data_IF_133509785961
#
_entry.id   IF_133509785961
#
_cell.length_a   1.000
_cell.length_b   1.000
_cell.length_c   1.000
_cell.angle_alpha   90.00
_cell.angle_beta   90.00
_cell.angle_gamma   90.00
#
_symmetry.space_group_name_H-M   'P 1'
#
loop_
_entity.id
_entity.type
_entity.pdbx_description
1 polymer ?
#
# COMPACT_ATOMS: atom_id res chain seq x y z
N UNK A 1 -1.28 45.20 -47.68
CA UNK A 1 -1.92 44.79 -48.19
C UNK A 1 -0.90 43.06 -48.73
N UNK A 2 -1.64 41.94 -48.34
CA UNK A 2 -3.44 41.86 -48.73
C UNK A 2 -4.01 41.09 -47.29
N UNK A 3 -5.50 41.09 -47.04
CA UNK A 3 -6.44 40.81 -46.10
C UNK A 3 -6.85 38.76 -46.94
N UNK A 4 -6.81 38.16 -45.69
CA UNK A 4 -7.29 36.95 -46.37
C UNK A 4 -8.08 36.54 -44.82
N UNK A 5 -9.08 36.33 -44.84
CA UNK A 5 -10.27 35.92 -43.13
C UNK A 5 -10.98 35.15 -43.59
N UNK A 6 -11.49 34.30 -42.16
CA UNK A 6 -12.41 33.37 -42.45
C UNK A 6 -11.84 32.23 -42.18
N UNK A 7 -12.69 31.14 -41.03
CA UNK A 7 -13.67 31.22 -40.50
C UNK A 7 -14.38 29.66 -41.32
N UNK A 8 -14.90 28.86 -40.11
CA UNK A 8 -15.76 27.43 -39.59
C UNK A 8 -15.22 26.84 -39.04
N UNK A 9 -15.17 26.52 -37.63
CA UNK A 9 -16.49 25.54 -37.15
C UNK A 9 -16.46 24.22 -37.33
N UNK A 10 -16.13 23.61 -35.91
CA UNK A 10 -16.24 22.19 -36.13
C UNK A 10 -17.44 21.98 -35.12
N UNK A 11 -18.64 21.08 -36.20
CA UNK A 11 -19.87 20.47 -35.62
C UNK A 11 -19.24 19.25 -35.07
N UNK A 12 -20.06 19.05 -33.80
CA UNK A 12 -20.74 17.64 -33.13
C UNK A 12 -20.72 16.42 -33.91
N UNK A 13 -20.22 15.46 -33.78
CA UNK A 13 -21.04 14.23 -33.42
C UNK A 13 -21.04 13.25 -32.29
N UNK A 14 -22.43 13.42 -31.82
CA UNK A 14 -22.88 12.48 -30.53
C UNK A 14 -24.23 12.21 -30.82
N UNK A 15 -24.70 11.86 -31.80
CA UNK A 15 -25.73 11.21 -31.57
C UNK A 15 -25.98 10.42 -32.18
N UNK A 16 -26.10 9.03 -31.40
CA UNK A 16 -26.97 7.62 -31.70
C UNK A 16 -26.93 6.91 -30.37
N UNK A 17 -28.34 7.19 -29.75
CA UNK A 17 -29.10 6.81 -29.00
C UNK A 17 -30.66 7.37 -29.13
N UNK A 18 -31.45 7.79 -29.36
CA UNK A 18 -32.50 8.28 -29.22
C UNK A 18 -33.50 6.44 -29.69
N UNK A 19 -34.73 6.95 -28.38
CA UNK A 19 -35.55 6.38 -28.25
C UNK A 19 -35.95 4.71 -27.76
N UNK A 20 -36.23 4.59 -26.04
CA UNK A 20 -37.64 4.85 -26.39
C UNK A 20 -37.82 4.20 -24.53
N UNK A 21 -39.04 4.58 -24.16
CA UNK A 21 -40.27 4.65 -22.80
C UNK A 21 -39.29 5.76 -22.01
N UNK A 22 -40.32 6.59 -21.99
CA UNK A 22 -41.36 8.05 -21.00
C UNK A 22 -42.44 6.71 -20.43
N UNK A 23 -42.67 6.73 -19.28
CA UNK A 23 -43.56 7.48 -19.00
C UNK A 23 -43.80 6.70 -17.12
N UNK A 24 -44.20 7.91 -16.12
CA UNK A 24 -45.26 7.83 -15.36
C UNK A 24 -44.44 7.48 -14.40
N UNK A 25 -44.62 8.89 -13.46
CA UNK A 25 -45.76 8.99 -12.12
C UNK A 25 -45.45 7.98 -10.74
N UNK A 26 -45.46 8.34 -9.41
CA UNK A 26 -45.53 7.33 -8.29
C UNK A 26 -44.96 8.34 -7.31
N UNK A 27 -45.42 9.56 -6.58
CA UNK A 27 -45.56 10.10 -5.01
C UNK A 27 -45.81 8.63 -4.43
N UNK A 28 -45.14 8.54 -3.21
CA UNK A 28 -45.61 8.75 -1.88
C UNK A 28 -45.07 8.52 -1.05
N UNK A 29 -44.52 9.76 -0.31
CA UNK A 29 -44.72 9.30 1.43
C UNK A 29 -44.03 8.77 2.18
N UNK A 30 -43.12 9.33 3.21
CA UNK A 30 -42.37 8.80 4.39
C UNK A 30 -41.90 10.00 5.21
N UNK A 31 -42.38 10.39 5.99
CA UNK A 31 -42.34 10.73 7.55
C UNK A 31 -43.23 10.31 8.60
N UNK A 32 -43.00 10.54 9.60
CA UNK A 32 -42.08 11.02 10.33
C UNK A 32 -41.73 10.20 11.71
N UNK A 33 -40.87 11.31 12.36
CA UNK A 33 -40.54 10.92 13.50
C UNK A 33 -41.03 10.50 14.59
N UNK A 34 -40.26 10.07 15.44
CA UNK A 34 -40.81 10.23 17.28
C UNK A 34 -40.40 8.73 17.92
N UNK A 35 -39.27 8.28 18.17
CA UNK A 35 -39.00 6.98 19.21
C UNK A 35 -39.20 7.63 20.09
N UNK A 36 -40.14 6.86 21.32
CA UNK A 36 -40.47 7.01 22.75
C UNK A 36 -39.13 7.20 23.68
N UNK A 37 -39.71 8.00 24.96
CA UNK A 37 -39.32 7.84 26.08
C UNK A 37 -39.60 6.17 26.48
N UNK A 38 -38.86 5.75 27.46
CA UNK A 38 -39.67 4.59 28.41
C UNK A 38 -38.51 4.56 29.47
N UNK A 39 -39.05 5.61 30.36
CA UNK A 39 -39.06 5.80 31.79
C UNK A 39 -39.33 4.39 32.42
N UNK A 40 -38.28 4.33 33.32
CA UNK A 40 -38.46 3.06 34.24
C UNK A 40 -37.51 3.46 35.60
N UNK A 41 -38.53 3.74 36.22
CA UNK A 41 -37.73 4.17 37.78
C UNK A 41 -37.45 2.86 38.27
N UNK A 42 -36.19 1.97 38.93
CA UNK A 42 -35.81 1.49 39.03
C UNK A 42 -35.55 1.80 40.31
N UNK A 43 -36.56 1.60 41.48
CA UNK A 43 -36.61 2.25 42.92
C UNK A 43 -36.13 0.91 43.70
N UNK A 44 -34.50 1.38 43.76
CA UNK A 44 -34.12 0.37 44.77
C UNK A 44 -33.95 0.77 46.24
N UNK A 45 -34.88 0.26 47.18
CA UNK A 45 -34.72 0.17 48.27
C UNK A 45 -33.77 -0.98 48.83
N UNK A 46 -32.56 0.21 49.52
CA UNK A 46 -31.80 -0.61 50.35
C UNK A 46 -31.54 0.07 51.54
N UNK A 47 -31.94 -0.39 52.69
CA UNK A 47 -32.10 0.16 53.90
C UNK A 47 -30.36 -0.01 54.21
N UNK A 48 -30.22 0.56 55.40
CA UNK A 48 -29.40 0.51 56.26
C UNK A 48 -28.03 -0.29 56.50
N UNK A 49 -26.84 0.15 56.62
CA UNK A 49 -25.60 -0.33 57.27
C UNK A 49 -25.37 -1.89 57.74
N UNK A 50 -24.01 -1.80 57.09
CA UNK A 50 -23.19 -2.27 58.34
C UNK A 50 -21.51 -2.35 58.21
N UNK A 51 -20.59 -1.09 58.37
CA UNK A 51 -19.46 -1.50 57.81
C UNK A 51 -18.65 -2.50 58.08
N UNK A 52 -17.97 -3.06 57.03
CA UNK A 52 -16.33 -4.30 57.45
C UNK A 52 -15.73 -3.93 56.29
N UNK A 53 -15.48 -2.86 56.94
CA UNK A 53 -13.46 -2.63 55.46
C UNK A 53 -12.68 -3.70 55.80
N UNK A 54 -12.86 -4.61 54.64
CA UNK A 54 -12.10 -5.33 54.07
C UNK A 54 -11.43 -4.69 52.88
N UNK A 55 -10.26 -3.69 52.77
CA UNK A 55 -9.70 -3.70 52.12
C UNK A 55 -9.02 -4.75 50.89
N UNK A 56 -10.06 -5.41 49.62
CA UNK A 56 -9.75 -6.23 48.88
C UNK A 56 -8.22 -5.13 47.82
N UNK A 57 -7.16 -4.96 48.49
CA UNK A 57 -5.98 -4.59 47.05
C UNK A 57 -6.31 -5.23 45.63
N UNK A 58 -7.15 -5.23 45.03
CA UNK A 58 -6.82 -5.86 43.33
C UNK A 58 -5.92 -5.97 43.43
N UNK A 59 -5.15 -6.32 43.26
CA UNK A 59 -3.80 -6.60 42.31
C UNK A 59 -4.02 -6.98 40.61
N UNK A 60 -4.70 -5.49 40.20
CA UNK A 60 -4.97 -5.77 38.73
C UNK A 60 -3.22 -5.67 38.32
N UNK A 61 -2.34 -6.64 38.11
CA UNK A 61 -1.15 -6.40 37.24
C UNK A 61 -1.89 -6.33 35.68
N UNK A 62 -2.15 -5.60 34.70
CA UNK A 62 -2.41 -5.12 33.64
C UNK A 62 -1.85 -6.61 32.63
N UNK A 63 -2.10 -6.85 31.81
CA UNK A 63 -1.59 -7.60 30.72
C UNK A 63 -0.59 -6.67 30.02
N UNK A 64 0.45 -6.99 30.06
CA UNK A 64 1.67 -6.45 29.53
C UNK A 64 1.52 -6.62 28.19
N UNK A 65 0.59 -5.82 27.29
CA UNK A 65 0.39 -5.59 25.81
C UNK A 65 2.26 -4.76 25.33
N UNK A 66 2.89 -5.55 25.37
CA UNK A 66 4.49 -4.68 24.68
C UNK A 66 4.41 -6.04 23.95
N UNK A 67 3.53 -6.73 22.95
CA UNK A 67 3.88 -6.75 21.60
C UNK A 67 4.44 -6.61 20.67
N UNK A 68 5.79 -6.27 21.27
CA UNK A 68 6.90 -5.87 20.42
C UNK A 68 6.99 -7.25 19.67
N UNK A 69 7.12 -7.49 18.13
CA UNK A 69 7.22 -8.17 17.36
C UNK A 69 8.40 -8.90 17.71
N UNK A 70 8.39 -10.14 17.39
CA UNK A 70 10.14 -10.72 17.33
C UNK A 70 11.30 -10.54 16.77
N UNK A 71 12.47 -9.92 17.44
CA UNK A 71 12.99 -9.17 16.56
C UNK A 71 13.90 -9.77 15.37
N UNK A 72 13.86 -11.44 15.60
CA UNK A 72 14.34 -12.80 15.05
C UNK A 72 13.23 -12.79 14.03
N UNK A 73 12.00 -12.91 13.87
CA UNK A 73 10.90 -13.17 13.24
C UNK A 73 11.38 -11.91 12.00
N UNK A 74 10.95 -10.71 12.52
CA UNK A 74 10.82 -8.80 11.65
C UNK A 74 12.19 -9.57 11.04
N UNK A 75 12.82 -10.29 11.16
CA UNK A 75 14.81 -10.29 10.41
C UNK A 75 14.13 -11.21 9.19
N UNK A 76 14.22 -12.68 9.67
CA UNK A 76 13.23 -13.58 8.88
C UNK A 76 12.25 -13.02 7.81
N UNK A 77 11.06 -12.78 8.30
CA UNK A 77 10.42 -12.27 7.74
C UNK A 77 10.67 -11.35 6.31
N UNK A 78 11.17 -10.14 6.53
CA UNK A 78 12.34 -9.50 5.65
C UNK A 78 13.25 -10.06 4.85
N UNK A 79 14.24 -10.82 5.17
CA UNK A 79 15.11 -11.32 4.45
C UNK A 79 14.24 -12.29 3.27
N UNK A 80 12.86 -13.29 3.81
CA UNK A 80 12.58 -14.23 2.90
C UNK A 80 11.97 -13.39 1.92
N UNK A 81 10.81 -12.32 1.86
CA UNK A 81 10.11 -11.78 1.24
C UNK A 81 11.72 -11.00 0.45
N UNK A 82 12.44 -9.87 0.92
CA UNK A 82 13.43 -10.27 -0.41
C UNK A 82 13.86 -11.16 -1.35
N UNK A 83 14.33 -11.99 -0.44
CA UNK A 83 13.91 -13.16 -1.70
C UNK A 83 13.04 -13.57 -2.28
N UNK A 84 11.89 -13.69 -2.05
CA UNK A 84 10.73 -13.36 -3.34
C UNK A 84 10.59 -12.63 -4.73
N UNK A 85 11.37 -11.36 -3.90
CA UNK A 85 11.58 -9.89 -4.61
C UNK A 85 12.21 -10.54 -5.79
N UNK A 86 13.45 -11.16 -5.29
CA UNK A 86 14.47 -11.04 -5.91
C UNK A 86 14.25 -12.52 -7.53
N UNK A 87 13.33 -13.14 -6.89
CA UNK A 87 12.91 -14.12 -8.25
C UNK A 87 11.75 -13.51 -8.82
N UNK A 88 10.72 -12.51 -8.25
CA UNK A 88 10.19 -11.85 -9.47
C UNK A 88 10.83 -11.41 -10.71
N UNK A 89 11.85 -10.73 -10.04
CA UNK A 89 13.15 -9.59 -10.95
C UNK A 89 13.72 -10.98 -11.91
N UNK A 90 14.32 -12.06 -11.37
CA UNK A 90 14.56 -12.82 -12.27
C UNK A 90 13.80 -14.05 -13.27
N UNK A 91 12.75 -13.67 -12.63
CA UNK A 91 11.19 -14.29 -13.70
C UNK A 91 11.17 -13.29 -14.82
N UNK A 92 11.31 -12.02 -14.50
CA UNK A 92 11.06 -10.89 -15.39
C UNK A 92 11.98 -11.24 -16.51
N UNK A 93 13.39 -11.10 -16.13
CA UNK A 93 14.71 -11.73 -16.80
C UNK A 93 14.29 -12.30 -17.96
N UNK A 94 13.66 -13.89 -17.96
CA UNK A 94 12.99 -14.23 -19.28
C UNK A 94 11.92 -13.70 -20.09
N UNK A 95 11.23 -13.23 -19.13
CA UNK A 95 10.31 -12.15 -20.10
C UNK A 95 11.39 -11.12 -21.16
N UNK A 96 11.98 -10.57 -20.56
CA UNK A 96 13.18 -9.86 -21.30
C UNK A 96 13.31 -10.10 -22.54
N UNK A 97 13.82 -11.67 -22.26
CA UNK A 97 15.20 -12.34 -22.75
C UNK A 97 13.89 -12.90 -24.50
N UNK A 98 13.00 -13.14 -23.87
CA UNK A 98 11.91 -13.28 -25.11
C UNK A 98 11.32 -12.62 -26.05
N UNK A 99 11.83 -11.25 -25.88
CA UNK A 99 11.73 -10.29 -26.82
C UNK A 99 10.27 -10.13 -27.38
N UNK A 100 9.41 -10.80 -26.53
CA UNK A 100 7.70 -10.92 -26.99
C UNK A 100 6.89 -9.98 -26.19
N UNK A 101 5.94 -10.23 -25.60
CA UNK A 101 4.92 -10.05 -25.22
C UNK A 101 5.57 -9.66 -23.74
N UNK A 102 5.55 -8.26 -22.96
CA UNK A 102 5.64 -7.96 -22.34
C UNK A 102 4.63 -7.70 -20.93
N UNK A 103 3.39 -7.56 -21.47
CA UNK A 103 2.50 -8.18 -20.01
C UNK A 103 2.61 -8.87 -19.20
N UNK A 104 3.03 -10.06 -19.25
CA UNK A 104 2.74 -10.69 -18.19
C UNK A 104 3.87 -10.96 -16.66
N UNK A 105 4.29 -10.04 -17.41
CA UNK A 105 5.72 -8.70 -16.04
C UNK A 105 4.49 -8.31 -15.17
N UNK A 106 3.70 -7.68 -15.47
CA UNK A 106 3.25 -6.33 -14.85
C UNK A 106 2.20 -6.80 -13.55
N UNK A 107 2.14 -8.07 -13.43
CA UNK A 107 1.64 -8.56 -12.27
C UNK A 107 2.68 -8.71 -11.08
N UNK A 108 3.91 -9.37 -11.75
CA UNK A 108 5.17 -9.39 -11.20
C UNK A 108 5.66 -8.11 -10.45
N UNK A 109 5.23 -7.21 -11.31
CA UNK A 109 6.01 -5.47 -11.14
C UNK A 109 5.19 -4.99 -9.88
N UNK A 110 3.80 -5.41 -10.14
CA UNK A 110 2.96 -4.82 -8.99
C UNK A 110 2.97 -5.52 -7.55
N UNK A 111 3.59 -6.61 -7.65
CA UNK A 111 3.63 -7.43 -6.18
C UNK A 111 4.99 -7.08 -6.08
N UNK A 112 6.49 -6.59 -6.43
CA UNK A 112 7.70 -5.73 -5.81
C UNK A 112 6.93 -4.64 -5.33
N UNK A 113 6.01 -3.31 -6.26
CA UNK A 113 6.11 -2.23 -6.10
C UNK A 113 5.41 -2.60 -4.34
N UNK A 114 4.31 -3.74 -4.38
CA UNK A 114 3.32 -3.68 -3.10
C UNK A 114 4.33 -3.74 -2.19
N UNK A 115 5.19 -4.83 -2.06
CA UNK A 115 6.50 -4.98 -1.01
C UNK A 115 6.96 -3.76 -0.49
N UNK A 116 7.36 -3.37 -2.12
CA UNK A 116 8.59 -1.66 -1.17
C UNK A 116 8.40 -0.66 -0.80
N UNK A 117 6.45 -0.15 -0.97
CA UNK A 117 5.67 0.80 -0.72
C UNK A 117 6.19 1.17 0.65
N UNK A 118 6.15 0.20 2.05
CA UNK A 118 6.29 0.31 3.34
C UNK A 118 7.57 -0.55 3.55
N UNK A 119 8.77 -0.45 2.71
CA UNK A 119 9.66 -1.62 3.35
C UNK A 119 10.47 -1.25 4.24
N UNK A 120 10.43 0.60 4.58
CA UNK A 120 11.48 0.93 5.54
C UNK A 120 10.89 0.93 6.88
N UNK A 121 9.59 0.09 7.52
CA UNK A 121 9.05 0.22 8.55
C UNK A 121 9.44 -1.16 9.07
N UNK A 122 9.89 -2.24 7.90
CA UNK A 122 10.25 -3.43 8.66
C UNK A 122 11.97 -3.30 9.05
N UNK A 123 12.33 -2.35 9.29
CA UNK A 123 13.53 -1.78 9.97
C UNK A 123 13.67 -1.16 11.48
N UNK A 124 12.60 -1.57 11.85
CA UNK A 124 12.40 -1.03 13.66
C UNK A 124 13.90 -1.05 14.21
N UNK A 125 14.54 -0.59 15.24
CA UNK A 125 15.12 -0.25 15.92
C UNK A 125 15.89 -1.28 16.62
N UNK A 126 14.90 -2.24 17.31
CA UNK A 126 15.56 -3.63 17.80
C UNK A 126 15.74 -4.56 16.88
N UNK A 127 15.44 -4.72 15.58
CA UNK A 127 16.53 -5.25 14.43
C UNK A 127 17.65 -4.94 13.59
N UNK A 128 18.36 -4.07 14.64
CA UNK A 128 19.63 -3.69 14.39
C UNK A 128 20.81 -4.62 14.38
N UNK A 129 20.79 -5.85 15.58
CA UNK A 129 21.54 -7.06 15.60
C UNK A 129 20.79 -8.23 15.27
N UNK A 130 21.57 -9.45 15.36
CA UNK A 130 20.98 -10.91 14.93
C UNK A 130 21.11 -11.43 13.66
N UNK A 131 20.56 -12.29 13.17
CA UNK A 131 20.69 -12.89 11.50
C UNK A 131 20.29 -11.41 10.16
N UNK A 132 20.90 -10.41 10.29
CA UNK A 132 20.39 -9.36 9.66
C UNK A 132 21.97 -9.52 8.57
N UNK A 133 22.01 -8.56 7.70
CA UNK A 133 22.95 -8.28 6.77
C UNK A 133 22.27 -6.52 6.54
N UNK A 134 21.80 -6.18 7.33
CA UNK A 134 21.39 -4.73 7.12
C UNK A 134 22.72 -3.61 8.24
N UNK A 135 23.47 -2.73 7.37
CA UNK A 135 24.27 -2.00 7.75
C UNK A 135 23.71 -0.93 8.72
N UNK A 136 24.03 -0.58 9.85
CA UNK A 136 24.38 0.49 10.78
C UNK A 136 23.54 1.50 9.92
N UNK A 137 23.79 2.02 8.88
CA UNK A 137 23.33 3.16 8.31
C UNK A 137 21.98 2.83 7.46
N UNK A 138 21.05 1.99 7.60
CA UNK A 138 19.93 1.62 7.97
C UNK A 138 19.06 2.58 8.65
N UNK A 139 19.58 2.47 9.96
CA UNK A 139 19.20 3.14 11.21
C UNK A 139 19.52 4.64 11.48
N UNK A 140 20.81 5.14 10.88
CA UNK A 140 21.28 5.79 10.77
C UNK A 140 20.91 7.02 9.89
N UNK A 141 21.02 6.35 8.45
CA UNK A 141 20.51 7.39 7.82
C UNK A 141 19.00 7.24 6.91
N UNK A 142 17.94 7.25 8.02
CA UNK A 142 16.80 6.86 7.69
C UNK A 142 16.34 7.36 6.30
N UNK A 143 16.57 8.91 6.10
CA UNK A 143 15.96 9.70 4.98
C UNK A 143 16.99 9.18 3.88
N UNK A 144 18.51 8.91 3.86
CA UNK A 144 18.96 8.21 2.75
C UNK A 144 17.81 6.89 2.08
N UNK A 145 17.98 5.95 3.18
CA UNK A 145 17.03 4.53 3.23
C UNK A 145 15.94 5.14 2.52
N UNK A 146 14.90 5.89 2.73
CA UNK A 146 13.57 6.19 1.81
C UNK A 146 13.72 6.71 1.06
N UNK A 147 14.59 7.87 0.67
CA UNK A 147 15.02 8.30 -0.37
C UNK A 147 15.67 6.70 -1.83
N UNK A 148 16.20 5.85 -1.64
CA UNK A 148 16.13 5.18 -2.39
C UNK A 148 15.13 4.23 -2.97
N UNK A 149 14.68 3.81 -1.48
CA UNK A 149 13.11 2.54 -1.81
C UNK A 149 12.11 3.90 -2.84
N UNK A 150 12.30 5.51 -2.45
CA UNK A 150 11.31 6.15 -3.43
C UNK A 150 11.63 5.75 -5.03
N UNK A 151 13.12 6.01 -5.05
CA UNK A 151 13.69 5.77 -6.23
C UNK A 151 12.97 4.38 -7.07
N UNK A 152 13.38 3.28 -6.82
CA UNK A 152 12.84 2.06 -6.90
C UNK A 152 11.60 1.84 -7.09
N UNK A 153 10.85 2.64 -6.31
CA UNK A 153 9.26 2.51 -6.68
C UNK A 153 8.59 3.42 -8.00
N UNK A 154 9.85 4.36 -7.80
CA UNK A 154 9.94 5.50 -9.15
C UNK A 154 10.17 4.21 -11.00
N UNK A 155 11.21 3.82 -10.43
CA UNK A 155 11.79 2.99 -11.63
C UNK A 155 11.14 1.69 -11.91
N UNK A 156 10.44 0.89 -10.92
CA UNK A 156 8.79 -0.02 -10.77
C UNK A 156 7.99 0.62 -11.60
N UNK A 157 7.32 1.67 -11.42
CA UNK A 157 6.67 2.57 -12.11
C UNK A 157 6.80 2.52 -13.24
N UNK A 158 7.91 3.30 -13.67
CA UNK A 158 7.93 3.04 -15.08
C UNK A 158 8.45 1.97 -16.09
N UNK A 159 9.32 0.93 -15.47
CA UNK A 159 9.02 -0.90 -15.98
C UNK A 159 7.65 -1.11 -16.09
N UNK A 160 6.80 -0.56 -15.01
CA UNK A 160 5.51 -0.98 -15.11
C UNK A 160 4.30 -0.34 -16.60
N UNK A 161 5.14 0.81 -17.20
CA UNK A 161 4.16 1.34 -18.08
C UNK A 161 4.76 0.92 -19.19
N UNK A 162 6.19 0.94 -19.16
CA UNK A 162 6.70 -0.03 -20.74
C UNK A 162 6.22 -1.59 -21.02
N UNK A 163 5.90 -2.17 -19.71
CA UNK A 163 5.19 -3.23 -19.82
C UNK A 163 3.72 -3.68 -20.01
N UNK A 164 2.69 -2.45 -19.59
CA UNK A 164 1.57 -2.13 -20.39
C UNK A 164 1.63 -1.35 -21.70
N UNK A 165 2.77 -0.73 -22.48
CA UNK A 165 2.73 -0.46 -24.04
C UNK A 165 2.88 -1.91 -24.77
N UNK A 166 3.65 -2.84 -23.95
CA UNK A 166 4.23 -3.66 -24.76
C UNK A 166 5.33 -3.73 -26.24
N UNK A 167 6.29 -2.68 -25.43
CA UNK A 167 7.37 -2.64 -25.99
C UNK A 167 8.88 -3.39 -25.54
N UNK A 168 8.96 -4.46 -26.38
CA UNK A 168 9.85 -5.51 -26.33
C UNK A 168 11.03 -4.94 -26.13
N UNK A 169 11.30 -3.82 -26.88
CA UNK A 169 12.65 -3.42 -26.92
C UNK A 169 13.20 -2.40 -25.92
N UNK A 170 12.00 -1.75 -25.34
CA UNK A 170 12.11 -0.85 -24.23
C UNK A 170 12.16 -2.25 -22.92
N UNK A 171 11.62 -2.77 -22.25
CA UNK A 171 11.87 -3.45 -21.76
C UNK A 171 12.61 -4.29 -21.07
N UNK A 172 14.07 -4.39 -21.25
CA UNK A 172 15.59 -4.96 -21.15
C UNK A 172 15.73 -3.58 -20.20
N UNK A 173 16.01 -2.47 -20.83
CA UNK A 173 16.31 -1.68 -20.61
C UNK A 173 15.95 -0.55 -19.27
N UNK A 174 14.50 -0.89 -19.18
CA UNK A 174 13.38 -0.43 -18.09
C UNK A 174 13.69 -1.30 -17.06
N UNK A 175 14.30 -2.89 -17.09
CA UNK A 175 14.23 -4.09 -16.33
C UNK A 175 15.28 -3.90 -15.50
N UNK A 176 16.71 -3.23 -16.19
CA UNK A 176 18.21 -3.13 -15.83
C UNK A 176 18.05 -2.01 -15.33
N UNK A 177 17.46 -0.64 -15.56
CA UNK A 177 17.48 0.56 -14.66
C UNK A 177 17.04 0.11 -13.62
N UNK A 178 15.52 -0.73 -13.44
CA UNK A 178 15.37 -1.09 -12.01
C UNK A 178 16.00 -2.49 -10.81
N UNK A 179 16.50 -2.75 -11.37
CA UNK A 179 17.72 -3.52 -10.90
C UNK A 179 18.96 -2.67 -10.55
N UNK A 180 19.39 -1.81 -11.56
CA UNK A 180 20.47 -1.10 -11.23
C UNK A 180 20.26 -0.33 -9.66
N UNK A 181 18.77 0.38 -9.34
CA UNK A 181 18.09 0.92 -8.15
C UNK A 181 18.34 0.32 -7.08
N UNK A 182 17.91 -1.30 -7.28
CA UNK A 182 18.12 -2.57 -6.03
C UNK A 182 19.77 -2.47 -5.49
N UNK A 183 20.66 -2.74 -6.77
CA UNK A 183 22.09 -2.70 -6.59
C UNK A 183 22.75 -1.66 -5.70
N UNK A 184 22.32 -0.25 -6.35
CA UNK A 184 22.39 1.10 -5.34
C UNK A 184 22.13 0.99 -3.59
N UNK A 185 20.59 0.82 -3.58
CA UNK A 185 20.59 0.65 -2.33
C UNK A 185 20.95 -0.69 -1.48
N UNK A 186 21.15 -1.73 -2.41
CA UNK A 186 22.30 -2.91 -1.35
C UNK A 186 23.52 -2.09 -1.09
N UNK A 187 24.46 -1.88 -2.01
CA UNK A 187 25.89 -1.13 -1.76
C UNK A 187 25.63 -0.04 -0.83
N UNK A 188 24.74 1.03 -0.55
CA UNK A 188 24.54 1.42 0.83
C UNK A 188 24.43 0.88 1.92
N UNK A 189 23.58 0.01 1.86
CA UNK A 189 22.75 -0.36 3.03
C UNK A 189 22.99 -1.94 3.82
N UNK A 190 23.49 -2.75 2.87
CA UNK A 190 23.79 -4.15 2.79
C UNK A 190 25.34 -4.93 3.11
N UNK A 191 25.58 -5.45 3.85
CA UNK A 191 26.99 -6.18 3.80
C UNK A 191 26.59 -7.27 3.20
N UNK A 192 27.71 -7.36 2.30
CA UNK A 192 28.25 -8.46 1.06
C UNK A 192 28.10 -9.70 1.76
#
# INVERSE_FOLDING_TARGET
>A
MEDISVGGEITANCALRSALQRADCGMNHAGPAAHRRIGERILIKNSTMLGLSLAIFAFAAAPSFAQGSDPAQIIRDRREGLKAMGAQMEAMGAIAQARGDTQPAIARIETIQAFFVNFADRFPANTQAGETRALPAVFTDRAGFTTALNTLNTQLAALRSVAVSGDAAAFGPALQATGASCGACHRAYRSR
#
